data_IF_872387942964
#
_entry.id   IF_872387942964
#
_cell.length_a   1.000
_cell.length_b   1.000
_cell.length_c   1.000
_cell.angle_alpha   90.00
_cell.angle_beta   90.00
_cell.angle_gamma   90.00
#
_symmetry.space_group_name_H-M   'P 1'
#
loop_
_entity.id
_entity.type
_entity.pdbx_description
1 polymer ?
#
# COMPACT_ATOMS: atom_id res chain seq x y z
N UNK A 1 3.73 1.17 4.88
CA UNK A 1 2.63 0.53 4.83
C UNK A 1 3.63 -0.69 6.50
N UNK A 2 2.53 -0.74 7.62
CA UNK A 2 2.53 -1.19 8.77
C UNK A 2 3.49 -2.98 8.65
N UNK A 3 4.37 -3.21 9.52
CA UNK A 3 4.69 -4.63 9.61
C UNK A 3 3.24 -5.13 10.19
N UNK A 4 3.71 -6.60 9.09
CA UNK A 4 2.31 -7.77 9.61
C UNK A 4 2.89 -8.17 11.52
N UNK A 5 3.72 -8.17 11.75
CA UNK A 5 3.50 -8.25 13.00
C UNK A 5 3.17 -6.95 14.10
N UNK A 6 2.85 -5.95 13.60
CA UNK A 6 2.10 -5.13 14.12
C UNK A 6 0.84 -4.82 13.81
N UNK A 7 0.41 -5.73 13.05
CA UNK A 7 -0.98 -5.93 12.42
C UNK A 7 -1.60 -5.02 11.11
N UNK A 8 -0.27 -4.81 10.25
CA UNK A 8 -0.05 -4.70 8.46
C UNK A 8 -0.81 -5.30 7.78
N UNK A 9 -1.27 -5.09 6.78
CA UNK A 9 -2.33 -6.24 5.91
C UNK A 9 -1.12 -6.27 4.64
N UNK A 10 -0.24 -4.97 4.11
CA UNK A 10 0.41 -4.96 2.90
C UNK A 10 1.67 -4.60 3.29
N UNK A 11 2.57 -4.51 2.14
CA UNK A 11 4.15 -4.24 2.53
C UNK A 11 4.00 -3.18 1.64
N UNK A 12 5.70 -2.83 1.62
CA UNK A 12 6.16 -1.82 1.14
C UNK A 12 6.08 -1.44 -0.51
N UNK A 13 6.01 -2.50 -1.17
CA UNK A 13 5.49 -2.56 -2.05
C UNK A 13 3.80 -2.86 -2.63
N UNK A 14 3.33 -2.97 -1.67
CA UNK A 14 1.48 -2.72 -1.84
C UNK A 14 1.25 -4.38 -1.84
N UNK A 15 2.21 -5.34 -1.80
CA UNK A 15 1.44 -6.28 -1.83
C UNK A 15 0.80 -7.20 -0.69
N UNK A 16 -0.25 -7.80 -0.83
CA UNK A 16 -0.82 -8.24 0.39
C UNK A 16 -0.03 -9.07 1.28
N UNK A 17 -0.17 -9.31 2.84
CA UNK A 17 0.96 -10.71 3.10
C UNK A 17 -0.01 -11.45 3.00
N UNK A 18 0.78 -12.99 2.84
CA UNK A 18 0.64 -14.25 3.12
C UNK A 18 -0.23 -14.26 1.64
N UNK A 19 -0.51 -13.73 0.66
CA UNK A 19 -1.09 -13.89 -0.32
C UNK A 19 0.03 -13.67 -1.73
N UNK A 20 -0.09 -14.41 -3.25
CA UNK A 20 0.33 -13.99 -4.23
C UNK A 20 -0.58 -13.35 -5.43
N UNK A 21 0.35 -11.70 -6.19
CA UNK A 21 0.20 -11.35 -7.33
C UNK A 21 -1.56 -10.69 -6.45
N UNK A 22 -1.67 -10.52 -5.61
CA UNK A 22 -2.62 -9.30 -4.77
C UNK A 22 -1.67 -8.11 -4.28
N UNK A 23 -2.39 -6.95 -4.46
CA UNK A 23 -2.02 -5.56 -4.20
C UNK A 23 -3.32 -4.91 -3.80
N UNK A 24 -3.14 -3.73 -3.22
CA UNK A 24 -4.16 -3.25 -2.59
C UNK A 24 -3.70 -1.69 -2.65
N UNK A 25 -4.16 -0.98 -3.31
CA UNK A 25 -3.58 0.44 -4.01
C UNK A 25 -4.55 1.50 -3.88
N UNK A 26 -5.10 2.01 -2.84
CA UNK A 26 -6.09 3.04 -2.69
C UNK A 26 -5.64 4.21 -0.98
N UNK A 27 -6.80 4.75 -0.57
CA UNK A 27 -6.37 5.08 0.79
C UNK A 27 -6.53 4.12 2.04
N UNK A 28 -6.60 3.16 2.09
CA UNK A 28 -6.90 2.02 3.03
C UNK A 28 -5.54 1.23 3.81
N UNK A 29 -4.33 2.16 2.74
CA UNK A 29 -3.05 1.30 2.75
C UNK A 29 -2.37 2.56 4.18
N UNK A 30 -2.90 3.77 4.10
CA UNK A 30 -2.31 4.63 5.05
C UNK A 30 -2.27 4.11 6.43
N UNK A 31 -1.06 4.13 6.86
CA UNK A 31 -0.93 3.78 8.57
C UNK A 31 -2.07 4.83 9.46
N UNK A 32 -1.05 5.82 8.65
CA UNK A 32 -1.98 7.25 9.85
C UNK A 32 -2.57 8.12 8.99
N UNK A 33 -4.07 9.13 8.99
CA UNK A 33 -3.82 10.01 7.71
C UNK A 33 -2.88 11.29 7.63
N UNK A 34 -2.88 11.48 6.90
CA UNK A 34 -1.76 12.65 5.94
C UNK A 34 -2.74 13.67 6.58
N UNK A 35 -1.55 14.80 7.11
CA UNK A 35 -2.42 16.16 7.57
C UNK A 35 -2.73 17.31 5.78
N UNK A 36 -3.91 16.86 4.93
CA UNK A 36 -4.23 17.36 4.17
C UNK A 36 -5.65 16.87 3.70
N UNK A 37 -5.64 16.88 2.25
CA UNK A 37 -6.98 16.02 1.47
C UNK A 37 -6.08 14.99 1.39
N UNK A 38 -6.90 13.58 1.29
CA UNK A 38 -6.27 12.69 0.67
C UNK A 38 -6.01 11.76 -0.70
N UNK A 39 -6.62 12.55 -1.13
CA UNK A 39 -6.44 12.90 -2.98
C UNK A 39 -5.15 12.84 -3.53
N UNK A 40 -4.80 13.62 -2.66
CA UNK A 40 -3.33 13.91 -3.48
C UNK A 40 -2.52 12.96 -2.97
N UNK A 41 -2.11 12.09 -1.61
CA UNK A 41 -1.68 11.22 -1.17
C UNK A 41 -1.86 9.79 -1.53
N UNK A 42 -3.68 9.78 -2.05
CA UNK A 42 -3.62 8.79 -2.76
C UNK A 42 -2.92 8.51 -4.72
N UNK A 43 -3.28 9.74 -4.78
CA UNK A 43 -2.32 9.79 -6.40
C UNK A 43 -0.81 9.08 -6.47
N UNK A 44 0.15 10.20 -5.09
CA UNK A 44 1.06 9.61 -4.82
C UNK A 44 1.50 8.19 -4.69
N UNK A 45 0.38 7.71 -4.11
CA UNK A 45 0.65 6.14 -3.56
C UNK A 45 0.13 5.04 -5.09
N UNK A 46 -0.61 5.54 -5.76
CA UNK A 46 -0.96 4.83 -7.03
C UNK A 46 0.16 5.18 -8.29
N UNK A 47 1.29 6.55 -7.98
CA UNK A 47 2.06 6.72 -9.25
C UNK A 47 3.22 5.71 -8.55
N UNK A 48 3.74 5.88 -7.02
CA UNK A 48 4.83 4.81 -6.65
C UNK A 48 4.30 3.58 -6.77
N UNK A 49 3.21 2.79 -7.17
CA UNK A 49 3.16 1.53 -7.90
C UNK A 49 4.25 1.20 -9.32
N UNK A 50 4.78 -0.25 -8.49
CA UNK A 50 5.67 -0.62 -9.49
C UNK A 50 5.43 -2.16 -9.73
N UNK A 51 4.80 -2.67 -10.48
CA UNK A 51 4.73 -4.11 -10.23
C UNK A 51 5.31 -5.08 -11.27
N UNK A 52 6.53 -5.09 -10.69
CA UNK A 52 7.38 -6.63 -11.48
C UNK A 52 6.44 -7.75 -11.14
N UNK A 53 6.19 -8.07 -12.01
CA UNK A 53 5.11 -10.02 -12.37
C UNK A 53 6.48 -10.63 -12.99
N UNK A 54 7.44 -10.36 -12.33
CA UNK A 54 8.47 -12.34 -12.84
C UNK A 54 7.87 -12.73 -11.32
N UNK A 55 6.91 -13.75 -10.95
CA UNK A 55 7.23 -14.43 -9.93
C UNK A 55 6.88 -16.24 -10.60
#
# INVERSE_FOLDING_TARGET
>A
MTPRELGGVVDQKLLVHGTKRLSVVDASVMPDLPGGYTQQTVYAIAEKVNFDFEM
#
